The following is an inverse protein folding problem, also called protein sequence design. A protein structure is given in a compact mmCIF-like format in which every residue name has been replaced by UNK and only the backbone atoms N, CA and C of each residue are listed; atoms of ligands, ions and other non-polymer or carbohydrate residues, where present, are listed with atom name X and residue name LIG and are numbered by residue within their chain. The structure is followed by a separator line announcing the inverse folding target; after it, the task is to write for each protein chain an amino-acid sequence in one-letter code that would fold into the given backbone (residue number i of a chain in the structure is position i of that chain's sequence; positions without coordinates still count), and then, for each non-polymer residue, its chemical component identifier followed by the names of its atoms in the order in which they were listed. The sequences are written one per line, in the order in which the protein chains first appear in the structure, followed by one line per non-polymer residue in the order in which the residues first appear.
data_IF_726369604835
#
_entry.id   IF_726369604835
#
_cell.length_a   1.000
_cell.length_b   1.000
_cell.length_c   1.000
_cell.angle_alpha   90.00
_cell.angle_beta   90.00
_cell.angle_gamma   90.00
#
_symmetry.space_group_name_H-M   'P 1'
#
loop_
_entity.id
_entity.type
_entity.pdbx_description
1 polymer ?
#
# COMPACT_ATOMS: atom_id res chain seq x y z
N UNK A 1 -25.68 0.57 -12.32
CA UNK A 1 -25.08 1.87 -11.56
C UNK A 1 -24.64 1.55 -9.75
N UNK A 2 -23.64 2.01 -9.79
CA UNK A 2 -23.72 2.06 -8.11
C UNK A 2 -23.06 3.61 -7.56
N UNK A 3 -23.40 3.37 -6.49
CA UNK A 3 -23.47 4.68 -5.86
C UNK A 3 -21.30 5.31 -5.90
N UNK A 4 -20.85 4.21 -5.22
CA UNK A 4 -19.36 4.03 -5.29
C UNK A 4 -18.52 3.25 -6.27
N UNK A 5 -17.81 3.65 -7.09
CA UNK A 5 -16.80 2.58 -7.67
C UNK A 5 -15.17 3.01 -7.66
N UNK A 6 -14.86 1.99 -6.55
CA UNK A 6 -13.67 1.83 -6.49
C UNK A 6 -12.69 1.28 -6.97
N UNK A 7 -11.25 1.90 -7.99
CA UNK A 7 -10.65 1.47 -9.02
C UNK A 7 -9.36 1.27 -8.34
N UNK A 8 -8.53 0.42 -8.12
CA UNK A 8 -8.03 -0.27 -7.75
C UNK A 8 -8.20 -1.01 -6.38
N UNK A 9 -8.24 -2.08 -6.07
CA UNK A 9 -8.27 -3.10 -4.91
C UNK A 9 -6.77 -3.81 -4.02
N UNK A 10 -6.25 -2.38 -4.01
CA UNK A 10 -5.01 -2.13 -2.81
C UNK A 10 -4.96 -2.02 -1.77
N UNK A 11 -4.57 -1.63 -0.84
CA UNK A 11 -4.93 -1.42 0.67
C UNK A 11 -5.60 -0.25 0.65
N UNK A 12 -5.73 1.01 -0.11
CA UNK A 12 -6.07 2.08 0.19
C UNK A 12 -7.82 1.74 -0.18
N UNK A 13 -7.67 0.96 -1.42
CA UNK A 13 -9.06 1.01 -2.01
C UNK A 13 -10.08 -0.23 -0.99
N UNK A 14 -9.26 -0.94 -0.67
CA UNK A 14 -9.76 -2.50 0.44
C UNK A 14 -10.33 -0.84 1.49
N UNK A 15 -9.54 -0.45 2.11
CA UNK A 15 -10.03 0.78 2.98
C UNK A 15 -11.27 1.56 2.90
N UNK A 16 -10.76 1.77 1.75
CA UNK A 16 -12.52 3.24 1.44
C UNK A 16 -13.58 2.15 1.07
N UNK A 17 -13.58 0.81 0.75
CA UNK A 17 -14.53 -0.16 1.00
C UNK A 17 -15.29 -0.67 1.96
N UNK A 18 -14.10 -0.54 3.17
CA UNK A 18 -14.36 -1.39 4.46
C UNK A 18 -14.76 -0.06 5.03
N UNK A 19 -14.51 1.13 4.97
CA UNK A 19 -14.87 2.08 5.89
C UNK A 19 -16.65 2.56 5.21
N UNK A 20 -16.55 2.72 3.47
CA UNK A 20 -17.80 3.31 3.02
C UNK A 20 -18.94 2.19 2.75
N UNK A 21 -18.83 0.86 3.05
CA UNK A 21 -19.60 -0.28 3.28
C UNK A 21 -20.24 -0.16 4.97
N UNK A 22 -20.17 1.01 5.53
CA UNK A 22 -20.83 0.82 6.90
C UNK A 22 -21.76 1.80 6.97
N UNK A 23 -21.73 2.33 5.63
CA UNK A 23 -22.56 3.72 5.47
C UNK A 23 -23.86 3.44 3.88
N UNK A 24 -23.95 1.94 4.18
CA UNK A 24 -24.87 1.90 3.60
C UNK A 24 -24.72 1.69 2.29
N UNK A 25 -23.68 2.33 1.23
CA UNK A 25 -23.66 2.66 -0.30
C UNK A 25 -23.59 1.52 -0.85
N UNK A 26 -24.02 1.19 -2.04
CA UNK A 26 -23.67 0.06 -3.29
C UNK A 26 -22.26 0.18 -3.77
N UNK A 27 -21.34 -0.46 -2.87
CA UNK A 27 -19.98 -0.21 -3.70
C UNK A 27 -19.34 -1.32 -4.61
N UNK A 28 -18.94 -0.81 -5.59
CA UNK A 28 -17.95 -1.70 -7.03
C UNK A 28 -16.89 -1.46 -6.78
N UNK A 29 -15.78 -2.55 -6.31
CA UNK A 29 -14.54 -2.55 -6.21
C UNK A 29 -13.89 -3.34 -7.42
N UNK A 30 -12.95 -2.32 -7.99
CA UNK A 30 -12.45 -3.32 -9.32
C UNK A 30 -10.71 -3.34 -9.21
N UNK A 31 -10.41 -4.64 -9.89
CA UNK A 31 -8.52 -4.06 -10.12
C UNK A 31 -8.29 -5.00 -11.03
N UNK A 32 -7.43 -4.58 -11.94
CA UNK A 32 -7.16 -4.90 -12.69
C UNK A 32 -6.27 -6.36 -13.12
N UNK A 33 -5.59 -6.62 -11.96
CA UNK A 33 -5.16 -8.14 -11.27
C UNK A 33 -6.20 -8.93 -11.28
N UNK A 34 -5.80 -10.08 -11.45
CA UNK A 34 -6.59 -11.37 -11.03
C UNK A 34 -7.01 -11.50 -9.03
N UNK A 35 -6.17 -10.80 -8.50
CA UNK A 35 -6.28 -11.02 -7.36
C UNK A 35 -6.43 -9.51 -6.70
N UNK A 36 -7.10 -9.02 -5.38
CA UNK A 36 -6.60 -8.26 -4.64
C UNK A 36 -5.38 -8.41 -3.73
N UNK A 37 -4.94 -7.01 -3.40
CA UNK A 37 -3.93 -6.95 -1.99
C UNK A 37 -2.78 -7.85 -2.70
N UNK A 38 -2.15 -7.78 -4.07
CA UNK A 38 -1.17 -7.95 -4.14
C UNK A 38 0.37 -7.26 -3.54
N UNK A 39 0.18 -6.17 -3.90
CA UNK A 39 1.75 -5.33 -2.82
C UNK A 39 1.38 -5.46 -1.81
N UNK A 40 0.00 -5.75 -0.78
CA UNK A 40 0.25 -5.89 0.52
C UNK A 40 0.71 -7.60 0.71
N UNK A 41 0.26 -8.51 0.09
CA UNK A 41 0.79 -9.75 0.55
C UNK A 41 2.83 -9.67 0.23
N UNK A 42 3.03 -8.87 -0.75
CA UNK A 42 3.92 -8.84 -1.13
C UNK A 42 5.25 -8.16 0.38
N UNK A 43 4.21 -6.40 0.63
CA UNK A 43 4.96 -5.81 1.76
C UNK A 43 5.31 -7.33 3.23
N UNK A 44 4.12 -8.23 3.05
CA UNK A 44 4.13 -8.44 4.10
C UNK A 44 5.03 -10.18 4.27
N UNK A 45 5.41 -10.02 3.48
CA UNK A 45 6.46 -11.67 2.68
C UNK A 45 7.55 -11.96 4.10
N UNK A 46 8.57 -10.97 4.57
CA UNK A 46 9.00 -11.30 5.75
C UNK A 46 8.34 -10.84 6.94
N UNK A 47 7.65 -10.79 7.00
CA UNK A 47 7.03 -10.13 8.19
C UNK A 47 5.93 -8.81 7.90
N UNK A 48 4.60 -9.04 8.58
CA UNK A 48 3.72 -7.60 8.03
C UNK A 48 3.38 -6.57 9.32
N UNK A 49 4.65 -5.73 9.35
CA UNK A 49 4.86 -4.59 9.76
C UNK A 49 3.23 -3.85 9.69
N UNK A 50 2.74 -3.60 10.69
CA UNK A 50 1.14 -2.84 10.54
C UNK A 50 1.03 -1.40 10.67
N UNK A 51 1.82 -1.28 12.29
CA UNK A 51 2.10 -0.05 12.44
C UNK A 51 3.49 0.55 13.43
N UNK A 52 3.01 0.99 14.50
CA UNK A 52 4.11 1.51 15.72
C UNK A 52 3.41 1.95 16.93
N UNK A 53 3.59 1.05 18.15
CA UNK A 53 3.15 1.05 19.40
C UNK A 53 4.40 2.18 19.82
N UNK A 54 3.92 3.42 19.69
CA UNK A 54 4.48 4.73 19.98
C UNK A 54 3.41 5.64 20.41
N UNK A 55 3.84 6.91 21.27
CA UNK A 55 2.98 8.12 21.45
C UNK A 55 2.51 9.06 19.84
N UNK A 56 1.70 9.33 19.54
CA UNK A 56 0.72 9.90 18.39
C UNK A 56 2.01 10.87 17.76
N UNK A 57 2.44 12.12 19.17
CA UNK A 57 3.16 12.45 18.44
C UNK A 57 4.47 12.52 17.77
N UNK A 58 5.42 11.29 18.42
CA UNK A 58 6.58 10.85 18.03
C UNK A 58 6.26 10.32 16.49
N UNK A 59 5.00 9.25 16.50
CA UNK A 59 5.05 8.89 15.44
C UNK A 59 4.58 9.70 13.77
N UNK A 60 4.26 11.06 14.17
CA UNK A 60 3.65 12.12 13.42
C UNK A 60 5.29 12.47 13.05
N UNK A 61 6.53 12.68 13.65
CA UNK A 61 7.72 12.97 13.29
C UNK A 61 8.23 12.26 12.11
N UNK A 62 7.53 10.89 11.65
CA UNK A 62 8.44 9.62 10.77
C UNK A 62 7.61 10.81 9.46
N UNK A 63 6.80 11.43 9.25
CA UNK A 63 6.42 12.24 8.38
C UNK A 63 6.87 13.37 8.00
N UNK A 64 7.59 13.77 6.98
CA UNK A 64 8.40 15.03 6.58
C UNK A 64 7.47 15.91 5.99
N UNK A 65 6.83 15.65 5.19
CA UNK A 65 5.56 16.48 5.26
C UNK A 65 4.16 16.39 5.83
N UNK A 66 4.16 17.69 6.69
CA UNK A 66 2.90 17.92 7.35
C UNK A 66 1.73 18.86 6.90
N UNK A 67 1.45 18.33 5.83
CA UNK A 67 0.19 19.19 5.47
C UNK A 67 -1.00 18.66 6.17
N UNK A 68 -2.01 20.05 6.18
CA UNK A 68 -3.06 19.45 7.05
C UNK A 68 -4.00 18.62 6.61
N UNK A 69 -4.53 18.09 5.22
CA UNK A 69 -4.92 16.59 4.82
C UNK A 69 -4.09 15.94 5.65
N UNK A 70 -2.96 15.57 5.57
CA UNK A 70 -2.10 14.65 6.18
C UNK A 70 -2.22 14.10 7.68
N UNK A 71 -2.11 15.45 8.26
CA UNK A 71 -2.92 15.39 9.89
C UNK A 71 -4.13 14.98 10.05
N UNK A 72 -4.99 15.72 9.49
CA UNK A 72 -6.52 15.18 9.65
C UNK A 72 -6.63 13.66 9.46
N UNK A 73 -6.34 13.43 8.49
CA UNK A 73 -6.13 11.97 8.34
C UNK A 73 -5.58 11.26 9.19
N UNK A 74 -4.53 11.69 9.87
CA UNK A 74 -4.14 10.71 10.68
C UNK A 74 -4.52 10.54 12.14
N UNK A 75 -4.35 11.46 12.22
CA UNK A 75 -5.55 11.98 13.58
C UNK A 75 -6.83 11.38 13.96
N UNK A 76 -7.40 11.49 12.28
CA UNK A 76 -9.14 10.45 12.24
C UNK A 76 -8.47 8.72 12.14
N UNK A 77 -7.50 7.93 11.71
CA UNK A 77 -6.98 6.69 11.87
C UNK A 77 -5.39 7.46 12.53
N UNK A 78 -5.26 6.47 13.79
CA UNK A 78 -4.44 6.61 14.35
C UNK A 78 -3.77 4.92 14.71
N UNK A 79 -2.31 4.76 15.04
CA UNK A 79 -1.79 3.61 15.15
C UNK A 79 -2.45 2.79 15.80
N UNK A 80 -3.13 3.08 17.03
CA UNK A 80 -4.26 2.87 17.92
C UNK A 80 -5.37 2.28 16.80
N UNK A 81 -6.27 2.88 16.03
CA UNK A 81 -7.32 2.76 15.21
C UNK A 81 -6.57 1.52 14.35
N UNK A 82 -5.54 1.41 13.80
CA UNK A 82 -5.26 0.72 12.67
C UNK A 82 -5.29 -0.85 13.68
N UNK A 83 -4.68 -0.91 15.04
CA UNK A 83 -4.30 -2.20 15.80
C UNK A 83 -6.21 -2.32 16.16
N UNK A 84 -7.26 -1.37 16.51
CA UNK A 84 -8.26 -1.84 17.11
C UNK A 84 -9.35 -2.52 15.26
N UNK A 85 -8.78 -1.69 14.30
CA UNK A 85 -9.28 -2.42 13.07
C UNK A 85 -8.71 -3.66 12.65
N UNK A 86 -7.39 -4.25 12.92
CA UNK A 86 -7.05 -5.36 12.41
C UNK A 86 -7.83 -6.85 13.59
N UNK A 87 -7.87 -6.15 14.72
CA UNK A 87 -8.06 -6.94 16.33
C UNK A 87 -10.09 -6.92 15.71
N UNK A 88 -10.35 -6.57 15.22
CA UNK A 88 -11.98 -6.16 14.76
C UNK A 88 -11.87 -7.41 14.03
N UNK A 89 -10.67 -7.68 13.13
CA UNK A 89 -11.10 -9.06 11.94
C UNK A 89 -10.48 -10.23 12.65
N UNK A 90 -10.56 -10.43 13.55
CA UNK A 90 -10.07 -11.94 14.35
C UNK A 90 -8.81 -11.96 14.36
N UNK A 91 -7.93 -11.08 13.87
CA UNK A 91 -6.26 -11.53 13.95
C UNK A 91 -5.73 -10.37 15.26
N UNK A 92 -5.36 -11.61 15.65
CA UNK A 92 -4.55 -11.03 16.83
C UNK A 92 -3.33 -10.70 16.77
N UNK A 93 -2.53 -10.05 17.46
CA UNK A 93 -1.50 -8.82 17.24
C UNK A 93 -0.41 -9.24 18.38
N UNK A 94 1.31 -8.21 18.48
CA UNK A 94 2.24 -8.74 19.14
C UNK A 94 2.46 -7.23 18.59
N UNK A 95 3.76 -6.64 20.03
CA UNK A 95 4.44 -5.66 19.56
C UNK A 95 5.83 -5.93 19.67
N UNK A 96 6.70 -5.93 18.50
CA UNK A 96 8.11 -6.30 18.78
C UNK A 96 8.95 -5.21 19.87
N UNK A 97 10.13 -5.74 20.28
CA UNK A 97 11.15 -5.10 20.97
C UNK A 97 11.41 -3.58 20.23
N UNK A 98 11.33 -3.36 18.93
CA UNK A 98 11.31 -1.85 18.45
C UNK A 98 9.95 -0.78 18.02
N UNK A 99 9.26 -1.81 19.04
CA UNK A 99 7.48 -0.78 18.80
C UNK A 99 6.90 -1.37 17.47
N UNK A 100 7.63 -2.08 17.08
CA UNK A 100 6.93 -2.15 15.61
C UNK A 100 5.42 -3.47 15.69
N UNK A 101 4.34 -3.21 15.09
CA UNK A 101 2.82 -4.42 15.73
C UNK A 101 2.87 -5.03 14.17
N UNK A 102 2.99 -6.27 14.87
CA UNK A 102 2.92 -7.29 13.64
C UNK A 102 1.97 -8.63 13.90
N UNK A 103 0.69 -8.85 13.11
CA UNK A 103 0.20 -9.78 13.46
C UNK A 103 0.72 -10.97 13.86
N UNK A 104 0.39 -12.14 14.93
CA UNK A 104 0.68 -13.05 15.67
C UNK A 104 1.38 -14.28 14.39
N UNK A 105 0.63 -14.26 13.41
CA UNK A 105 1.61 -15.11 12.57
C UNK A 105 2.81 -14.98 11.25
N UNK A 106 2.88 -13.51 11.85
CA UNK A 106 3.99 -12.71 10.60
C UNK A 106 3.22 -12.38 9.21
N UNK A 107 2.18 -12.63 8.02
CA UNK A 107 1.91 -12.92 7.37
C UNK A 107 1.18 -11.96 7.07
N UNK A 108 0.93 -11.38 6.22
CA UNK A 108 -0.55 -10.48 5.60
C UNK A 108 -1.48 -11.51 4.69
N UNK A 109 -1.46 -12.44 4.56
CA UNK A 109 -2.52 -13.76 4.13
C UNK A 109 -3.66 -13.71 4.93
N UNK A 110 -3.23 -14.20 6.10
CA UNK A 110 -4.98 -14.23 6.97
C UNK A 110 -5.74 -12.99 6.92
N UNK A 111 -5.15 -12.13 7.08
CA UNK A 111 -5.46 -10.67 7.56
C UNK A 111 -6.39 -10.05 6.68
N UNK A 112 -5.33 -10.45 5.15
CA UNK A 112 -6.11 -10.26 3.55
C UNK A 112 -7.61 -10.90 3.56
N UNK A 113 -7.13 -11.91 3.98
CA UNK A 113 -8.55 -13.09 3.77
C UNK A 113 -9.97 -12.42 5.06
N UNK A 114 -9.83 -12.51 5.88
CA UNK A 114 -10.55 -11.25 6.53
C UNK A 114 -11.11 -10.78 5.99
N UNK A 115 -10.08 -9.98 5.58
CA UNK A 115 -10.47 -8.02 4.99
C UNK A 115 -11.62 -8.51 4.41
N UNK A 116 -11.18 -9.62 2.81
CA UNK A 116 -12.00 -9.92 1.95
C UNK A 116 -13.20 -10.18 2.48
N UNK A 117 -13.63 -11.56 2.95
CA UNK A 117 -14.74 -11.73 3.89
C UNK A 117 -15.34 -11.18 4.52
N UNK A 118 -15.04 -9.82 5.24
CA UNK A 118 -15.86 -8.75 5.59
C UNK A 118 -16.04 -7.79 4.07
N UNK A 119 -15.64 -8.01 3.85
CA UNK A 119 -15.89 -6.20 2.56
C UNK A 119 -17.74 -7.42 1.48
N UNK A 120 -17.09 -8.91 1.66
CA UNK A 120 -18.26 -9.91 0.81
C UNK A 120 -19.79 -9.89 1.82
N UNK A 121 -19.28 -10.09 2.74
CA UNK A 121 -20.52 -9.66 4.03
C UNK A 121 -20.99 -8.61 4.09
N UNK A 122 -20.68 -7.89 3.76
CA UNK A 122 -21.59 -6.24 3.76
C UNK A 122 -21.72 -5.62 2.14
N UNK A 123 -21.66 -7.11 0.93
CA UNK A 123 -22.21 -6.69 0.34
C UNK A 123 -21.36 -5.95 -0.82
N UNK A 124 -19.92 -5.58 -0.51
CA UNK A 124 -19.33 -4.77 -1.55
C UNK A 124 -19.02 -6.18 -2.71
N UNK A 125 -19.42 -5.73 -3.87
CA UNK A 125 -18.95 -6.21 -5.51
C UNK A 125 -17.74 -6.24 -5.50
N UNK A 126 -16.92 -7.24 -5.84
CA UNK A 126 -15.45 -7.22 -6.38
C UNK A 126 -15.33 -7.47 -7.71
N UNK A 127 -14.71 -7.21 -8.45
CA UNK A 127 -14.44 -7.46 -9.71
C UNK A 127 -12.99 -7.36 -9.96
N UNK A 128 -12.49 -8.79 -10.46
CA UNK A 128 -11.08 -8.43 -10.80
C UNK A 128 -10.92 -8.54 -12.73
N UNK A 129 -9.82 -8.45 -12.90
CA UNK A 129 -9.29 -8.14 -14.17
C UNK A 129 -9.70 -7.49 -14.95
N UNK A 130 -10.24 -6.49 -14.42
CA UNK A 130 -11.09 -4.97 -14.94
C UNK A 130 -10.05 -3.79 -15.20
N UNK A 131 -9.55 -3.80 -16.24
CA UNK A 131 -8.36 -2.74 -16.57
C UNK A 131 -8.74 -1.46 -16.98
N UNK A 132 -9.01 -0.55 -16.30
CA UNK A 132 -9.69 0.80 -16.45
C UNK A 132 -8.58 1.20 -17.86
N UNK A 133 -9.36 2.23 -18.70
CA UNK A 133 -8.57 2.28 -20.21
C UNK A 133 -9.30 3.76 -20.52
N UNK A 134 -10.43 4.23 -19.90
CA UNK A 134 -10.90 5.81 -20.12
C UNK A 134 -11.74 6.00 -19.36
N UNK A 135 -11.65 7.29 -18.65
CA UNK A 135 -12.51 8.07 -18.04
C UNK A 135 -13.89 9.03 -18.70
N UNK A 136 -14.65 9.05 -18.59
CA UNK A 136 -15.77 10.04 -19.41
C UNK A 136 -16.82 10.10 -18.59
N UNK A 137 -16.75 11.40 -17.94
CA UNK A 137 -17.70 11.79 -16.81
C UNK A 137 -17.43 10.98 -15.33
N UNK A 138 -18.66 10.35 -15.22
CA UNK A 138 -19.15 9.31 -13.95
C UNK A 138 -19.29 8.08 -14.13
N UNK A 139 -18.41 8.18 -15.38
CA UNK A 139 -18.33 6.65 -15.98
C UNK A 139 -17.10 6.31 -16.88
N UNK A 140 -16.67 4.66 -16.33
CA UNK A 140 -14.98 4.65 -16.61
C UNK A 140 -15.10 2.78 -17.34
N UNK A 141 -14.45 3.24 -18.57
CA UNK A 141 -14.80 2.16 -19.94
C UNK A 141 -13.43 1.06 -19.25
N UNK A 142 -14.00 -0.11 -19.28
CA UNK A 142 -12.79 -1.21 -18.85
C UNK A 142 -12.46 -2.10 -20.05
N UNK A 143 -11.48 -2.59 -19.82
CA UNK A 143 -10.90 -4.03 -21.12
C UNK A 143 -10.46 -4.96 -19.87
N UNK A 144 -11.83 -5.86 -20.04
CA UNK A 144 -12.13 -7.10 -19.62
C UNK A 144 -11.94 -8.84 -20.42
N UNK A 145 -11.85 -9.25 -19.84
CA UNK A 145 -11.56 -10.69 -20.64
C UNK A 145 -13.08 -11.22 -21.55
N UNK A 146 -13.91 -10.70 -21.05
CA UNK A 146 -15.04 -10.57 -22.02
C UNK A 146 -15.60 -9.69 -23.24
N UNK A 147 -14.86 -8.51 -23.47
CA UNK A 147 -14.50 -7.30 -24.00
C UNK A 147 -14.83 -6.37 -23.51
N UNK A 148 -15.02 -5.45 -24.04
CA UNK A 148 -15.02 -3.77 -23.14
C UNK A 148 -16.24 -3.57 -22.52
N UNK A 149 -16.16 -3.10 -21.26
CA UNK A 149 -17.34 -3.00 -20.37
C UNK A 149 -17.17 -1.15 -19.55
N UNK A 150 -17.80 -0.66 -19.47
CA UNK A 150 -18.45 0.43 -19.01
C UNK A 150 -19.36 0.61 -17.62
N UNK A 151 -18.54 1.18 -16.27
CA UNK A 151 -19.32 0.97 -15.26
C UNK A 151 -19.64 2.79 -14.67
N UNK A 152 -21.09 3.30 -14.78
CA UNK A 152 -21.44 4.10 -14.56
C UNK A 152 -21.59 4.51 -12.96
N UNK A 153 -21.16 5.90 -12.08
CA UNK A 153 -21.26 5.49 -10.66
C UNK A 153 -21.84 6.99 -10.47
N UNK A 154 -22.61 7.27 -9.02
CA UNK A 154 -22.65 8.65 -8.35
C UNK A 154 -20.78 9.17 -7.92
N UNK A 155 -20.21 8.44 -7.39
CA UNK A 155 -18.18 8.92 -7.11
C UNK A 155 -17.66 7.74 -7.68
N UNK A 156 -16.26 7.99 -7.44
CA UNK A 156 -15.40 7.81 -8.64
C UNK A 156 -14.13 8.06 -7.32
N UNK A 157 -13.48 7.09 -7.16
CA UNK A 157 -12.31 6.52 -5.74
C UNK A 157 -11.54 5.78 -6.98
N UNK A 158 -10.50 6.81 -7.14
CA UNK A 158 -9.04 6.13 -7.76
C UNK A 158 -8.05 5.78 -6.35
N UNK A 159 -7.77 4.49 -6.42
CA UNK A 159 -7.30 3.85 -5.43
C UNK A 159 -6.28 2.76 -6.40
N UNK A 160 -5.39 3.44 -7.28
CA UNK A 160 -4.12 2.89 -8.23
C UNK A 160 -3.18 2.95 -8.08
N UNK A 161 -2.54 3.71 -6.77
CA UNK A 161 -1.18 3.45 -6.60
C UNK A 161 -0.95 4.56 -7.24
N UNK A 162 0.92 4.17 -6.91
CA UNK A 162 1.73 4.83 -7.35
C UNK A 162 2.34 4.39 -8.63
N UNK A 163 3.90 4.43 -8.92
CA UNK A 163 4.78 3.91 -9.68
C UNK A 163 5.65 3.07 -9.49
N UNK A 164 5.87 2.14 -8.83
CA UNK A 164 5.96 1.47 -8.11
C UNK A 164 5.55 -0.63 -8.28
N UNK A 165 6.50 -1.00 -8.79
CA UNK A 165 6.01 -3.02 -8.77
C UNK A 165 4.86 -2.56 -10.30
N UNK A 166 5.62 -2.47 -10.87
CA UNK A 166 4.10 -2.08 -12.31
C UNK A 166 3.95 -4.18 -12.37
N UNK A 167 4.42 -4.98 -12.19
CA UNK A 167 4.19 -6.40 -12.55
C UNK A 167 2.79 -6.49 -11.46
N UNK A 168 2.46 -5.60 -10.47
CA UNK A 168 1.38 -5.81 -9.59
C UNK A 168 0.61 -5.05 -9.50
N UNK A 169 0.48 -4.20 -11.08
CA UNK A 169 -0.75 -3.26 -11.10
C UNK A 169 -0.60 -2.16 -11.12
N UNK A 170 0.52 -1.58 -10.93
CA UNK A 170 1.00 -0.07 -10.14
C UNK A 170 1.68 0.50 -11.06
N UNK A 171 1.38 1.58 -11.86
CA UNK A 171 2.00 1.76 -13.10
C UNK A 171 2.00 3.11 -13.53
N UNK A 172 1.42 3.67 -12.57
CA UNK A 172 1.12 5.38 -12.61
C UNK A 172 0.45 6.13 -13.57
N UNK A 173 0.32 5.24 -14.80
CA UNK A 173 -0.48 5.50 -16.07
C UNK A 173 -1.59 6.51 -15.77
N UNK A 174 -2.95 5.81 -14.60
CA UNK A 174 -4.06 6.78 -14.57
C UNK A 174 -3.93 8.36 -14.62
N UNK A 175 -2.72 9.06 -14.02
CA UNK A 175 -2.48 10.25 -13.56
C UNK A 175 -3.05 11.18 -15.51
N UNK A 176 -2.55 10.06 -16.83
CA UNK A 176 -3.63 10.44 -17.66
C UNK A 176 -4.77 10.97 -17.93
N UNK A 177 -5.61 10.78 -17.40
CA UNK A 177 -7.02 10.65 -16.96
C UNK A 177 -7.10 11.89 -16.34
N UNK A 178 -6.09 12.51 -15.51
CA UNK A 178 -6.68 13.81 -14.65
C UNK A 178 -5.72 15.01 -15.18
N UNK A 179 -5.90 15.08 -16.48
CA UNK A 179 -5.41 16.41 -16.14
C UNK A 179 -5.20 17.52 -16.38
N UNK A 180 -6.38 17.80 -15.78
CA UNK A 180 -6.22 19.03 -14.97
C UNK A 180 -6.45 19.17 -13.79
N UNK A 181 -5.66 18.03 -13.18
CA UNK A 181 -5.52 17.83 -11.27
C UNK A 181 -4.07 18.36 -11.37
N UNK A 182 -3.33 19.25 -10.79
CA UNK A 182 -2.09 19.09 -10.27
C UNK A 182 -1.39 17.87 -9.75
N UNK A 183 -0.40 16.92 -10.41
CA UNK A 183 0.30 16.11 -10.24
C UNK A 183 1.84 16.72 -10.08
N UNK A 184 2.58 15.83 -8.65
CA UNK A 184 3.90 15.97 -7.90
C UNK A 184 3.91 14.64 -8.90
N UNK A 185 5.27 14.95 -9.22
CA UNK A 185 6.72 14.06 -9.68
C UNK A 185 6.57 12.80 -8.74
N UNK A 186 6.63 11.87 -8.92
CA UNK A 186 6.87 10.50 -8.02
C UNK A 186 8.48 10.39 -7.82
N UNK A 187 8.75 10.34 -6.93
CA UNK A 187 10.20 10.09 -6.12
C UNK A 187 10.10 8.87 -5.58
N UNK A 188 11.51 8.39 -5.59
CA UNK A 188 11.84 7.21 -5.07
C UNK A 188 11.63 7.33 -3.29
N UNK A 189 11.13 6.68 -2.48
CA UNK A 189 11.12 6.39 -0.96
C UNK A 189 11.96 5.74 -0.55
N UNK A 190 11.99 4.49 -1.30
CA UNK A 190 13.47 3.61 -1.30
C UNK A 190 14.30 3.38 -2.41
N UNK A 191 15.98 3.62 -2.07
CA UNK A 191 16.84 3.66 -3.27
C UNK A 191 17.24 2.27 -2.92
N UNK A 192 19.06 2.43 -4.07
CA UNK A 192 19.70 1.28 -3.69
C UNK A 192 21.00 2.53 -4.19
N UNK A 193 22.44 2.20 -3.39
CA UNK A 193 23.36 2.81 -3.55
C UNK A 193 24.45 2.02 -4.30
N UNK A 194 24.43 2.40 -5.73
CA UNK A 194 25.07 1.53 -6.59
C UNK A 194 26.77 1.70 -6.33
N UNK A 195 27.59 0.66 -6.01
CA UNK A 195 28.88 -0.06 -5.35
C UNK A 195 29.47 -0.65 -6.64
N UNK A 196 30.61 -0.29 -7.23
CA UNK A 196 31.62 -1.01 -8.23
C UNK A 196 32.25 -2.16 -7.23
N UNK A 197 31.69 -3.70 -7.26
CA UNK A 197 32.11 -4.21 -5.91
C UNK A 197 33.27 -4.78 -6.34
N UNK A 198 34.72 -5.45 -5.85
CA UNK A 198 34.94 -6.24 -6.30
C UNK A 198 34.83 -7.62 -6.18
N UNK A 199 35.96 -8.59 -7.09
CA UNK A 199 35.11 -10.05 -7.35
C UNK A 199 34.50 -10.94 -5.52
N UNK A 200 35.26 -10.06 -4.77
CA UNK A 200 35.38 -10.98 -3.15
C UNK A 200 34.16 -10.88 -2.63
N UNK A 201 33.20 -9.98 -3.34
CA UNK A 201 31.90 -9.66 -2.47
C UNK A 201 30.89 -10.53 -2.85
N UNK A 202 30.96 -11.55 -4.00
CA UNK A 202 30.10 -12.08 -4.77
C UNK A 202 29.47 -13.01 -3.56
N UNK A 203 30.03 -13.59 -3.05
CA UNK A 203 29.58 -14.57 -2.34
C UNK A 203 28.41 -14.07 -1.01
N UNK A 204 28.99 -12.66 -1.06
CA UNK A 204 27.68 -12.29 -0.25
C UNK A 204 26.08 -11.25 -0.42
N UNK A 205 26.60 -11.81 -1.76
CA UNK A 205 25.20 -11.29 -2.45
C UNK A 205 23.34 -11.92 -1.94
N UNK A 206 22.98 -11.18 -1.31
CA UNK A 206 21.66 -11.23 -0.51
C UNK A 206 22.08 -11.48 0.61
N UNK A 207 22.91 -11.32 1.40
CA UNK A 207 23.16 -11.27 2.63
C UNK A 207 23.09 -9.90 3.46
N UNK A 208 22.08 -9.91 4.68
CA UNK A 208 21.66 -8.77 5.09
C UNK A 208 22.88 -8.51 6.35
N UNK A 209 23.43 -7.03 6.35
CA UNK A 209 24.38 -6.52 6.87
C UNK A 209 23.19 -5.68 8.43
N UNK A 210 23.22 -5.89 9.65
CA UNK A 210 22.00 -6.19 10.52
C UNK A 210 22.89 -4.58 11.46
N UNK A 211 21.92 -4.23 12.17
CA UNK A 211 22.34 -3.31 13.21
C UNK A 211 23.51 -2.29 13.08
N UNK A 212 23.28 -1.38 11.53
CA UNK A 212 24.81 -0.80 10.99
C UNK A 212 24.05 0.77 11.18
N UNK A 213 24.96 1.82 11.17
CA UNK A 213 24.86 3.10 11.16
C UNK A 213 25.64 3.69 10.08
N UNK A 214 24.51 4.52 9.16
CA UNK A 214 25.22 4.99 7.71
C UNK A 214 25.31 6.60 8.28
N UNK A 215 26.63 7.01 7.72
CA UNK A 215 26.33 8.25 7.68
C UNK A 215 27.02 8.85 6.62
N UNK A 216 25.96 10.00 6.22
CA UNK A 216 26.38 10.96 4.72
C UNK A 216 26.23 12.35 5.35
N UNK A 217 27.35 13.24 5.63
CA UNK A 217 27.40 14.23 6.09
C UNK A 217 27.04 14.54 7.70
N UNK A 218 25.92 15.05 7.62
CA UNK A 218 25.06 15.67 8.89
C UNK A 218 24.17 14.39 9.04
N UNK A 219 23.73 13.74 7.88
CA UNK A 219 22.82 12.82 7.95
C UNK A 219 23.20 11.43 8.82
N UNK A 220 22.55 10.87 9.49
CA UNK A 220 23.00 9.44 10.17
C UNK A 220 21.28 8.91 10.03
N UNK A 221 21.61 7.50 9.80
CA UNK A 221 20.50 6.60 9.94
C UNK A 221 21.21 5.18 10.21
N UNK A 222 20.31 4.51 10.93
CA UNK A 222 20.57 3.00 11.93
C UNK A 222 19.47 2.00 11.01
N UNK A 223 20.00 1.12 10.70
CA UNK A 223 19.39 0.34 10.21
C UNK A 223 19.86 -1.10 9.57
N UNK A 224 19.24 -1.87 8.69
CA UNK A 224 19.58 -3.02 7.83
C UNK A 224 20.04 -2.66 6.11
N UNK A 225 21.37 -2.81 5.93
CA UNK A 225 21.30 -3.49 4.58
C UNK A 225 21.46 -4.63 3.67
N UNK A 226 20.96 -4.87 2.97
CA UNK A 226 21.48 -6.22 1.96
C UNK A 226 22.08 -5.58 0.82
N UNK A 227 23.69 -6.29 0.74
CA UNK A 227 24.79 -6.63 0.14
C UNK A 227 23.92 -6.85 -1.70
N UNK A 228 23.69 -6.19 -2.47
CA UNK A 228 23.28 -6.52 -3.79
C UNK A 228 24.32 -6.63 -4.91
N UNK A 229 24.18 -7.51 -5.95
CA UNK A 229 25.20 -7.39 -7.62
C UNK A 229 25.51 -5.87 -7.53
N UNK A 230 24.43 -5.06 -7.70
CA UNK A 230 24.47 -3.74 -7.86
C UNK A 230 24.91 -2.82 -7.17
N UNK A 231 25.32 -3.05 -5.87
CA UNK A 231 25.37 -2.44 -4.86
C UNK A 231 24.74 -2.65 -3.19
N UNK A 232 24.30 -1.07 -2.43
CA UNK A 232 23.40 -1.88 -1.41
C UNK A 232 21.99 -1.27 -1.57
N UNK A 233 20.72 -1.71 -0.24
CA UNK A 233 20.14 -1.30 -0.65
C UNK A 233 19.48 -1.76 0.82
N UNK A 234 17.93 -1.38 1.18
CA UNK A 234 17.56 -2.08 2.88
C UNK A 234 17.20 -0.55 3.34
N UNK A 235 16.57 -0.77 4.38
CA UNK A 235 15.88 0.39 5.80
C UNK A 235 16.74 1.11 6.17
N UNK A 236 17.93 1.28 5.87
CA UNK A 236 19.75 1.99 6.75
C UNK A 236 19.74 2.78 5.84
N UNK A 237 19.41 3.19 4.27
CA UNK A 237 19.78 3.82 3.20
C UNK A 237 18.84 4.85 3.19
#
# INVERSE_FOLDING_TARGET
MCDVLIVGGGPAGLMAADYLSKLNYSITLVDQMPTMGRKFLMAGKSGLNLTKNEPFEKFLNNFSENTPQLLSALKNFTPDDVQTWVTSLGIKLFTGSTGRVFPTHMKASPLLRAWLSRLDKRGVTRRHKMKAISLNNMSLLFDTENGKEEISAKAILFAMGGASWRRLGSDAKWIKWLPNVKNEKFSASNVGLKINWSNHIDKYFGEPIKAISLRSGKIQSKGEIVITQSGIEGGGI
#
